data_IF_256183399061
#
_entry.id   IF_256183399061
#
_cell.length_a   1.000
_cell.length_b   1.000
_cell.length_c   1.000
_cell.angle_alpha   90.00
_cell.angle_beta   90.00
_cell.angle_gamma   90.00
#
_symmetry.space_group_name_H-M   'P 1'
#
loop_
_entity.id
_entity.type
_entity.pdbx_description
1 polymer ?
#
# COMPACT_ATOMS: atom_id res chain seq x y z
N UNK A 1 2.00 -33.94 3.59
CA UNK A 1 1.65 -35.66 3.51
C UNK A 1 1.29 -35.87 1.77
N UNK A 2 2.87 -36.32 1.08
CA UNK A 2 3.04 -36.71 0.26
C UNK A 2 2.61 -37.78 -0.30
N UNK A 3 1.43 -37.88 -1.17
CA UNK A 3 0.79 -39.35 -1.69
C UNK A 3 1.61 -39.77 -2.84
N UNK A 4 2.44 -40.78 -2.77
CA UNK A 4 3.32 -41.63 -3.51
C UNK A 4 1.75 -42.53 -4.42
N UNK A 5 1.62 -42.46 -5.42
CA UNK A 5 1.11 -43.47 -6.42
C UNK A 5 1.70 -44.65 -7.11
N UNK A 6 2.12 -45.37 -6.62
CA UNK A 6 2.68 -46.54 -7.44
C UNK A 6 1.95 -47.31 -8.54
N UNK A 7 2.47 -47.42 -9.52
CA UNK A 7 1.34 -47.74 -10.71
C UNK A 7 2.72 -49.49 -10.66
N UNK A 8 1.96 -50.40 -10.60
CA UNK A 8 2.45 -51.55 -10.76
C UNK A 8 1.90 -51.91 -12.05
N UNK A 9 3.16 -52.33 -12.46
CA UNK A 9 3.18 -53.23 -14.16
C UNK A 9 2.86 -54.52 -13.93
N UNK A 10 2.00 -55.64 -14.10
CA UNK A 10 1.91 -56.75 -14.27
C UNK A 10 2.37 -57.21 -15.55
N UNK A 11 3.74 -57.90 -15.77
CA UNK A 11 4.15 -58.20 -16.81
C UNK A 11 3.50 -59.75 -16.79
N UNK A 12 3.00 -60.32 -18.29
CA UNK A 12 2.62 -61.99 -18.24
C UNK A 12 3.17 -62.38 -19.52
N UNK A 13 4.48 -63.45 -18.47
CA UNK A 13 5.07 -63.94 -19.77
C UNK A 13 3.85 -65.12 -20.38
N UNK A 14 3.82 -65.40 -21.45
CA UNK A 14 3.24 -66.20 -22.14
C UNK A 14 4.28 -67.24 -22.86
N UNK A 15 4.45 -68.88 -22.67
CA UNK A 15 5.72 -69.19 -23.83
C UNK A 15 4.83 -69.32 -24.90
N UNK A 16 6.42 -69.66 -25.83
CA UNK A 16 6.11 -70.18 -26.93
C UNK A 16 5.54 -71.39 -27.25
N UNK A 17 4.73 -70.76 -28.42
CA UNK A 17 4.11 -72.53 -29.10
C UNK A 17 4.64 -72.47 -30.13
N UNK A 18 5.06 -73.19 -30.89
CA UNK A 18 5.79 -72.77 -32.02
C UNK A 18 4.84 -73.62 -32.67
N UNK A 19 3.89 -73.17 -33.56
CA UNK A 19 2.93 -73.18 -34.93
C UNK A 19 3.63 -73.51 -36.10
N UNK A 20 3.98 -74.07 -37.24
CA UNK A 20 3.99 -73.70 -38.43
C UNK A 20 3.30 -74.06 -39.66
N UNK A 21 2.00 -72.80 -39.75
CA UNK A 21 1.51 -73.19 -40.81
C UNK A 21 1.89 -72.00 -41.96
N UNK A 22 2.28 -72.44 -43.15
CA UNK A 22 2.05 -72.15 -44.58
C UNK A 22 0.73 -71.21 -44.77
N UNK A 23 0.66 -70.32 -45.11
CA UNK A 23 -0.49 -69.35 -45.65
C UNK A 23 -0.05 -68.24 -46.45
N UNK A 24 -0.44 -68.09 -47.55
CA UNK A 24 -0.83 -66.83 -48.44
C UNK A 24 -0.05 -65.40 -47.57
N UNK A 25 0.33 -64.20 -47.90
CA UNK A 25 0.42 -63.41 -47.70
C UNK A 25 -0.26 -62.46 -47.85
N UNK A 26 -1.08 -61.96 -46.52
CA UNK A 26 -1.55 -60.29 -46.49
C UNK A 26 -0.34 -59.88 -46.63
N UNK A 27 -0.51 -58.87 -46.84
CA UNK A 27 0.37 -57.27 -47.18
C UNK A 27 -0.59 -57.05 -45.60
N UNK A 28 -0.10 -57.01 -44.18
CA UNK A 28 -0.28 -56.02 -43.30
C UNK A 28 -0.07 -54.81 -43.93
N UNK A 29 -1.15 -53.99 -44.31
CA UNK A 29 -1.10 -52.45 -44.19
C UNK A 29 -0.76 -52.35 -43.17
N UNK A 30 0.41 -51.59 -42.84
CA UNK A 30 0.86 -50.66 -41.97
C UNK A 30 -0.44 -49.51 -41.93
N UNK A 31 -1.21 -49.30 -40.73
CA UNK A 31 -2.15 -48.20 -41.03
C UNK A 31 -1.28 -46.84 -41.51
N UNK A 32 -1.84 -46.03 -42.16
CA UNK A 32 -1.44 -44.90 -42.66
C UNK A 32 -0.92 -44.14 -41.45
N UNK A 33 0.01 -43.47 -41.60
CA UNK A 33 0.65 -42.10 -40.95
C UNK A 33 -0.41 -41.05 -40.73
N UNK A 34 -0.67 -41.00 -40.06
CA UNK A 34 -1.88 -39.41 -39.84
C UNK A 34 -0.57 -38.80 -40.49
N UNK A 35 -1.42 -37.93 -41.60
CA UNK A 35 -1.11 -36.66 -42.30
C UNK A 35 -1.20 -35.38 -40.97
N UNK A 36 -0.35 -34.66 -40.97
CA UNK A 36 -0.40 -33.61 -40.17
C UNK A 36 0.53 -32.28 -41.13
N UNK A 37 -0.23 -31.07 -42.10
CA UNK A 37 0.02 -30.63 -43.50
C UNK A 37 0.86 -29.52 -43.31
N UNK A 38 0.47 -28.78 -41.62
CA UNK A 38 1.04 -27.46 -41.36
C UNK A 38 1.98 -27.65 -40.17
N UNK A 39 2.04 -28.64 -39.54
CA UNK A 39 3.12 -28.97 -38.93
C UNK A 39 2.84 -28.72 -36.94
N UNK A 40 1.54 -27.98 -36.85
CA UNK A 40 1.23 -27.97 -35.67
C UNK A 40 1.36 -28.92 -34.42
N UNK A 41 1.15 -30.44 -35.05
CA UNK A 41 1.05 -31.48 -33.90
C UNK A 41 -0.69 -31.61 -34.30
N UNK A 42 -1.52 -31.30 -34.13
CA UNK A 42 -2.61 -32.00 -34.88
C UNK A 42 -2.48 -32.52 -36.25
N UNK A 43 -3.54 -33.75 -36.50
CA UNK A 43 -3.93 -34.37 -37.77
C UNK A 43 -4.76 -33.52 -38.62
N UNK A 44 -4.51 -33.55 -39.91
CA UNK A 44 -5.68 -33.41 -40.61
C UNK A 44 -6.39 -33.74 -40.37
N UNK A 45 -7.60 -34.84 -39.69
CA UNK A 45 -8.43 -35.44 -39.63
C UNK A 45 -8.78 -34.95 -38.61
N UNK A 46 -7.74 -34.82 -37.33
CA UNK A 46 -8.23 -34.12 -36.04
C UNK A 46 -9.04 -32.54 -36.06
N UNK A 47 -8.19 -32.02 -37.22
CA UNK A 47 -8.89 -30.72 -37.28
C UNK A 47 -9.71 -30.17 -38.22
N UNK A 48 -10.16 -31.10 -39.11
CA UNK A 48 -11.58 -31.35 -39.80
C UNK A 48 -12.73 -31.71 -38.72
N UNK A 49 -12.68 -32.19 -37.77
CA UNK A 49 -13.17 -32.58 -36.95
C UNK A 49 -13.30 -32.05 -35.83
N UNK A 50 -12.37 -30.82 -35.96
CA UNK A 50 -12.39 -29.61 -34.65
C UNK A 50 -13.37 -28.83 -35.52
N UNK A 51 -13.00 -28.34 -37.04
CA UNK A 51 -13.73 -27.51 -37.94
C UNK A 51 -12.74 -26.35 -38.14
N UNK A 52 -11.48 -26.67 -38.15
CA UNK A 52 -10.10 -26.18 -38.31
C UNK A 52 -9.95 -26.21 -39.80
N UNK A 53 -8.86 -25.33 -40.28
CA UNK A 53 -7.87 -25.59 -41.57
C UNK A 53 -6.58 -26.04 -41.54
N UNK A 54 -6.54 -27.63 -42.17
CA UNK A 54 -5.43 -28.71 -42.06
C UNK A 54 -4.05 -27.41 -42.65
N UNK A 55 -4.37 -26.63 -43.36
CA UNK A 55 -3.18 -25.57 -43.83
C UNK A 55 -2.67 -24.50 -42.85
N UNK A 56 -3.44 -24.38 -41.92
CA UNK A 56 -3.37 -23.24 -41.04
C UNK A 56 -2.41 -23.43 -39.88
N UNK A 57 -1.94 -23.59 -39.16
CA UNK A 57 -1.34 -23.91 -37.70
C UNK A 57 -1.32 -23.24 -36.50
N UNK A 58 -2.17 -21.76 -36.75
CA UNK A 58 -2.65 -20.75 -36.16
C UNK A 58 -3.85 -20.10 -36.60
N UNK A 59 -5.41 -21.01 -36.58
CA UNK A 59 -6.40 -21.00 -37.26
C UNK A 59 -7.17 -19.30 -36.80
N UNK A 60 -6.93 -18.82 -35.58
CA UNK A 60 -7.10 -17.21 -35.28
C UNK A 60 -6.60 -16.60 -35.30
N UNK A 61 -4.80 -16.59 -35.64
CA UNK A 61 -3.93 -15.39 -35.96
C UNK A 61 -3.87 -14.93 -34.56
N UNK A 62 -3.42 -15.26 -33.29
CA UNK A 62 -3.49 -15.19 -32.07
C UNK A 62 -1.54 -14.98 -31.72
N UNK A 63 -1.31 -16.19 -32.23
CA UNK A 63 0.16 -16.66 -32.10
C UNK A 63 0.83 -17.63 -31.01
N UNK A 64 -0.49 -18.83 -30.95
CA UNK A 64 -0.20 -19.64 -30.55
C UNK A 64 -0.95 -21.30 -31.67
N UNK A 65 -0.04 -21.92 -31.63
CA UNK A 65 -0.86 -23.00 -32.43
C UNK A 65 -1.93 -23.63 -32.27
N UNK A 66 -2.78 -24.09 -32.87
CA UNK A 66 -3.86 -24.72 -32.54
C UNK A 66 -3.25 -25.87 -31.91
N UNK A 67 -2.60 -26.59 -32.36
CA UNK A 67 -2.05 -27.91 -31.76
C UNK A 67 -1.81 -27.45 -30.00
N UNK A 68 -1.23 -26.11 -29.91
CA UNK A 68 -0.35 -25.62 -28.11
C UNK A 68 -1.51 -25.64 -28.28
N UNK A 69 -2.90 -25.12 -28.19
CA UNK A 69 -3.72 -24.71 -27.98
C UNK A 69 -4.43 -26.05 -27.24
N UNK A 70 -4.50 -26.90 -28.14
CA UNK A 70 -5.20 -28.04 -27.79
C UNK A 70 -4.74 -28.88 -26.86
N UNK A 71 -3.28 -28.98 -26.98
CA UNK A 71 -3.17 -30.14 -26.24
C UNK A 71 -1.75 -29.35 -24.84
N UNK A 72 -2.07 -28.14 -24.75
CA UNK A 72 -0.53 -27.26 -23.81
C UNK A 72 -1.54 -26.51 -22.67
N UNK A 73 -2.16 -25.77 -23.43
CA UNK A 73 -2.73 -24.45 -22.86
C UNK A 73 -4.13 -24.87 -22.67
N UNK A 74 -4.94 -25.40 -23.23
CA UNK A 74 -6.47 -25.59 -23.32
C UNK A 74 -7.45 -24.79 -23.79
N UNK A 75 -6.71 -23.87 -24.79
CA UNK A 75 -7.54 -22.36 -25.14
C UNK A 75 -8.66 -22.77 -26.04
N UNK A 76 -9.31 -22.27 -26.86
CA UNK A 76 -10.06 -22.42 -28.10
C UNK A 76 -9.17 -21.91 -29.55
N UNK A 77 -9.19 -22.71 -30.20
CA UNK A 77 -8.30 -22.33 -31.69
C UNK A 77 -9.67 -21.21 -32.40
N UNK A 78 -10.10 -20.90 -32.03
CA UNK A 78 -11.30 -20.43 -32.96
C UNK A 78 -11.34 -19.03 -31.94
N UNK A 79 -11.12 -18.52 -30.98
CA UNK A 79 -11.59 -17.21 -30.26
C UNK A 79 -9.95 -17.06 -29.92
N UNK A 80 -9.25 -15.84 -30.36
CA UNK A 80 -7.64 -15.65 -30.14
C UNK A 80 -8.02 -14.77 -28.63
N UNK A 81 -8.91 -15.21 -27.54
CA UNK A 81 -8.71 -14.34 -26.46
C UNK A 81 -9.87 -15.53 -25.54
N UNK A 82 -9.45 -16.59 -25.31
CA UNK A 82 -10.34 -17.37 -24.58
C UNK A 82 -11.08 -17.28 -23.23
N UNK A 83 -10.73 -16.31 -22.11
CA UNK A 83 -11.26 -16.14 -21.32
C UNK A 83 -12.22 -14.87 -21.30
N UNK A 84 -11.52 -13.54 -22.40
CA UNK A 84 -12.39 -12.55 -22.48
C UNK A 84 -11.84 -11.70 -21.81
N UNK A 85 -10.69 -11.27 -20.98
CA UNK A 85 -10.05 -10.13 -20.84
C UNK A 85 -9.82 -8.60 -21.42
N UNK A 86 -9.14 -9.49 -22.61
CA UNK A 86 -9.06 -8.19 -23.86
C UNK A 86 -7.41 -9.19 -23.85
N UNK A 87 -6.74 -9.52 -23.55
CA UNK A 87 -5.15 -9.81 -23.89
C UNK A 87 -6.00 -11.45 -25.33
N UNK A 88 -4.64 -11.42 -26.06
CA UNK A 88 -4.91 -12.78 -26.74
C UNK A 88 -4.26 -14.26 -26.13
N UNK A 89 -4.34 -15.14 -26.13
CA UNK A 89 -4.17 -16.25 -25.39
C UNK A 89 -2.90 -16.54 -25.70
N UNK A 90 -2.57 -16.29 -27.27
CA UNK A 90 -0.80 -16.33 -27.69
C UNK A 90 0.28 -15.08 -26.91
N UNK A 91 -0.61 -13.32 -26.65
CA UNK A 91 0.44 -12.60 -25.51
C UNK A 91 0.20 -13.00 -23.92
N UNK A 92 -0.58 -13.84 -23.70
CA UNK A 92 -1.02 -13.80 -22.38
C UNK A 92 0.59 -15.28 -22.35
N UNK A 93 0.61 -15.88 -22.92
CA UNK A 93 1.53 -17.25 -22.46
C UNK A 93 2.95 -16.49 -22.92
N UNK A 94 2.78 -15.74 -24.76
CA UNK A 94 4.47 -15.68 -24.80
C UNK A 94 4.98 -14.15 -24.29
N UNK A 95 4.27 -13.50 -23.39
CA UNK A 95 4.70 -12.25 -23.57
C UNK A 95 4.28 -11.55 -22.07
N UNK A 96 3.56 -11.85 -21.36
CA UNK A 96 2.79 -11.33 -20.53
C UNK A 96 3.24 -12.71 -19.41
N UNK A 97 3.06 -13.88 -19.13
CA UNK A 97 3.19 -15.26 -18.48
C UNK A 97 2.08 -15.46 -17.70
N UNK A 98 1.19 -14.77 -18.00
CA UNK A 98 -0.56 -15.01 -17.37
C UNK A 98 -1.02 -16.13 -17.67
N UNK A 99 -2.17 -16.72 -17.70
CA UNK A 99 -2.95 -18.04 -17.63
C UNK A 99 -4.43 -17.54 -18.32
N UNK A 100 -4.18 -18.02 -19.85
CA UNK A 100 -5.40 -17.37 -20.77
C UNK A 100 -6.53 -18.13 -21.04
N UNK A 101 -6.86 -18.51 -19.45
CA UNK A 101 -8.10 -19.68 -19.15
C UNK A 101 -8.89 -18.44 -18.31
N UNK A 102 -8.01 -17.71 -17.28
CA UNK A 102 -8.14 -16.57 -16.43
C UNK A 102 -8.17 -15.41 -16.42
N UNK A 103 -9.26 -14.46 -16.25
CA UNK A 103 -8.97 -12.92 -16.42
C UNK A 103 -8.17 -12.11 -15.52
N UNK A 104 -7.65 -13.09 -14.28
CA UNK A 104 -7.21 -12.49 -12.86
C UNK A 104 -6.33 -13.66 -12.57
N UNK A 105 -5.08 -13.64 -13.02
CA UNK A 105 -3.88 -14.23 -13.35
C UNK A 105 -3.51 -14.73 -11.95
N UNK A 106 -3.65 -14.11 -10.82
CA UNK A 106 -2.85 -13.75 -9.64
C UNK A 106 -3.91 -13.61 -7.98
N UNK A 107 -5.27 -13.25 -8.88
CA UNK A 107 -6.06 -13.30 -7.83
C UNK A 107 -6.48 -12.14 -7.09
N UNK A 108 -6.11 -11.46 -6.95
CA UNK A 108 -6.11 -10.27 -6.29
C UNK A 108 -7.60 -8.77 -6.69
N UNK A 109 -8.17 -9.24 -7.84
CA UNK A 109 -9.31 -8.91 -8.05
C UNK A 109 -9.17 -7.72 -9.18
N UNK A 110 -8.08 -7.36 -9.84
CA UNK A 110 -7.85 -6.84 -10.78
C UNK A 110 -7.83 -7.77 -12.18
N UNK A 111 -7.80 -7.53 -13.44
CA UNK A 111 -7.84 -8.39 -14.67
C UNK A 111 -6.37 -8.13 -14.92
N UNK A 112 -5.61 -8.92 -15.74
CA UNK A 112 -4.41 -9.17 -16.44
C UNK A 112 -4.78 -7.96 -17.58
N UNK A 113 -5.50 -7.33 -18.41
CA UNK A 113 -5.52 -6.42 -19.48
C UNK A 113 -5.99 -5.45 -18.45
N UNK A 114 -6.30 -5.03 -17.35
CA UNK A 114 -5.98 -3.47 -16.50
C UNK A 114 -4.55 -3.25 -16.03
N UNK A 115 -4.47 -4.40 -15.12
CA UNK A 115 -3.35 -3.92 -14.66
C UNK A 115 -1.89 -4.09 -16.15
N UNK A 116 -2.26 -4.87 -16.75
CA UNK A 116 -0.89 -4.28 -18.23
C UNK A 116 -1.37 -3.13 -19.09
N UNK A 117 -2.26 -2.84 -19.61
CA UNK A 117 -2.99 -1.89 -20.14
C UNK A 117 -3.01 -0.70 -19.47
N UNK A 118 -3.71 -0.80 -18.27
CA UNK A 118 -4.43 0.88 -17.56
C UNK A 118 -3.50 1.25 -16.49
N UNK A 119 -3.07 -0.12 -15.47
CA UNK A 119 -2.84 0.30 -14.25
C UNK A 119 -1.09 0.36 -13.99
N UNK A 120 -0.18 -0.52 -15.43
CA UNK A 120 0.83 -0.86 -15.35
C UNK A 120 1.51 -1.58 -14.16
N UNK A 121 0.74 -2.11 -13.48
CA UNK A 121 1.02 -3.27 -12.36
C UNK A 121 1.55 -4.14 -13.28
N UNK A 122 2.10 -5.39 -12.19
CA UNK A 122 2.37 -6.85 -12.35
C UNK A 122 1.00 -7.87 -12.54
N UNK A 123 0.77 -8.54 -13.18
CA UNK A 123 -0.41 -9.42 -13.33
C UNK A 123 -0.25 -10.45 -13.17
N UNK A 124 1.02 -11.22 -12.37
CA UNK A 124 1.46 -11.77 -11.67
C UNK A 124 1.73 -11.99 -10.23
N UNK A 125 1.57 -10.78 -9.55
CA UNK A 125 1.96 -10.36 -7.78
C UNK A 125 0.90 -9.74 -7.27
N UNK A 126 -0.40 -10.52 -6.74
CA UNK A 126 -1.51 -10.23 -6.15
C UNK A 126 -0.70 -9.55 -5.02
N UNK A 127 -0.05 -8.90 -4.17
CA UNK A 127 0.39 -8.07 -3.61
C UNK A 127 1.79 -7.17 -4.13
N UNK A 128 1.17 -6.68 -5.33
CA UNK A 128 2.41 -5.72 -6.03
C UNK A 128 2.09 -4.68 -5.43
N UNK A 129 3.03 -3.51 -5.24
CA UNK A 129 3.48 -2.22 -5.19
C UNK A 129 4.34 -1.36 -5.70
N UNK A 130 3.73 -1.10 -7.11
CA UNK A 130 4.97 -0.74 -7.83
C UNK A 130 5.40 0.09 -8.12
N UNK A 131 5.35 1.58 -6.85
CA UNK A 131 6.21 2.55 -6.57
C UNK A 131 6.62 2.34 -5.51
N UNK A 132 7.00 0.99 -4.64
CA UNK A 132 7.49 1.11 -2.99
C UNK A 132 6.79 1.91 -2.21
N UNK A 133 5.54 2.52 -2.50
CA UNK A 133 5.46 3.41 -0.93
C UNK A 133 4.99 2.96 0.13
N UNK A 134 4.26 1.16 0.15
CA UNK A 134 4.25 0.70 1.05
C UNK A 134 2.03 0.50 0.73
N UNK A 135 1.65 1.15 0.55
CA UNK A 135 0.25 0.42 -0.02
C UNK A 135 0.47 -0.51 -1.45
N UNK A 136 -0.52 -1.58 -1.58
CA UNK A 136 -0.47 -2.56 -2.33
C UNK A 136 -1.39 -1.64 -3.55
N UNK A 137 -0.92 -2.33 -4.51
CA UNK A 137 -1.63 -1.73 -6.08
C UNK A 137 -3.34 -2.15 -6.10
N UNK A 138 -3.78 -2.80 -5.67
CA UNK A 138 -5.20 -2.97 -5.56
C UNK A 138 -5.54 -2.07 -4.56
N UNK A 139 -5.02 -1.55 -3.79
CA UNK A 139 -5.35 -1.17 -2.45
C UNK A 139 -5.87 0.45 -2.83
N UNK A 140 -4.54 0.72 -3.65
CA UNK A 140 -4.36 2.02 -4.24
C UNK A 140 -5.50 2.25 -5.50
N UNK A 141 -5.97 1.84 -5.97
CA UNK A 141 -7.22 1.95 -7.41
C UNK A 141 -8.46 1.75 -6.81
N UNK A 142 -8.31 0.55 -5.70
CA UNK A 142 -9.99 0.44 -5.41
C UNK A 142 -10.26 1.06 -4.02
N UNK A 143 -9.26 1.28 -3.12
CA UNK A 143 -9.75 1.93 -1.49
C UNK A 143 -9.45 3.72 -1.74
N UNK A 144 -8.48 4.36 -2.04
CA UNK A 144 -7.69 5.06 -1.91
C UNK A 144 -7.54 6.05 -3.12
N UNK A 145 -7.54 5.40 -4.24
CA UNK A 145 -8.09 6.15 -6.00
C UNK A 145 -7.03 6.69 -6.15
N UNK A 146 -5.48 6.53 -5.80
CA UNK A 146 -4.39 6.86 -5.82
C UNK A 146 -3.28 6.13 -6.92
N UNK A 147 -2.54 6.48 -7.66
CA UNK A 147 -2.08 6.16 -8.78
C UNK A 147 -0.87 5.00 -8.29
N UNK A 148 -1.03 3.79 -8.75
CA UNK A 148 -0.06 3.14 -8.45
C UNK A 148 1.42 2.82 -8.59
N UNK A 149 1.60 3.34 -9.73
CA UNK A 149 3.04 4.00 -10.14
C UNK A 149 3.25 4.80 -9.89
N UNK A 150 2.96 5.89 -9.09
CA UNK A 150 3.47 7.18 -8.12
C UNK A 150 3.58 7.74 -6.74
N UNK A 151 4.59 7.40 -6.23
CA UNK A 151 4.56 7.04 -4.33
C UNK A 151 4.14 8.62 -3.63
N UNK A 152 3.86 9.27 -4.56
CA UNK A 152 3.15 10.67 -4.09
C UNK A 152 2.01 11.22 -5.02
N UNK A 153 0.68 10.60 -5.16
CA UNK A 153 -0.23 11.15 -5.98
C UNK A 153 -0.42 12.57 -6.32
N UNK A 154 -0.55 13.76 -5.54
CA UNK A 154 -0.63 14.73 -5.22
C UNK A 154 0.50 15.56 -5.09
N UNK A 155 1.37 15.31 -4.93
CA UNK A 155 2.97 16.33 -5.27
C UNK A 155 3.22 16.56 -4.16
N UNK A 156 2.68 16.84 -2.81
CA UNK A 156 3.17 17.39 -1.47
C UNK A 156 3.98 17.02 -1.02
N UNK A 157 4.86 15.71 -1.63
CA UNK A 157 6.36 15.54 -0.59
C UNK A 157 5.93 14.80 0.29
N UNK A 158 4.92 13.75 0.48
CA UNK A 158 4.71 12.66 0.98
C UNK A 158 4.27 11.60 0.31
N UNK A 159 4.10 10.28 0.53
CA UNK A 159 4.00 9.66 -0.38
C UNK A 159 2.52 8.71 0.25
N UNK A 160 1.98 8.57 -1.10
CA UNK A 160 0.67 8.06 -0.15
C UNK A 160 0.43 7.06 1.17
N UNK A 161 1.33 6.36 0.80
CA UNK A 161 1.39 5.31 2.40
C UNK A 161 1.77 6.20 3.67
N UNK A 162 2.78 6.82 3.67
CA UNK A 162 2.86 7.68 4.80
C UNK A 162 1.89 8.80 5.01
N UNK A 163 0.62 8.96 3.71
CA UNK A 163 -0.58 9.84 4.20
C UNK A 163 -1.36 9.07 4.76
N UNK A 164 -1.80 7.89 4.46
CA UNK A 164 -2.61 6.59 5.23
C UNK A 164 -2.26 6.52 6.42
N UNK A 165 -1.09 6.20 6.72
CA UNK A 165 -0.50 6.40 8.16
C UNK A 165 -0.54 6.98 8.86
N UNK A 166 -0.19 8.55 8.43
CA UNK A 166 -0.81 9.68 9.19
C UNK A 166 -2.56 9.73 9.59
N UNK A 167 -3.33 9.23 8.62
CA UNK A 167 -4.67 9.55 8.41
C UNK A 167 -4.90 10.63 7.84
N UNK A 168 -4.14 11.14 6.69
CA UNK A 168 -4.16 12.27 5.95
C UNK A 168 -5.21 11.95 4.55
N UNK A 169 -5.25 12.97 3.75
CA UNK A 169 -5.46 12.34 2.39
C UNK A 169 -4.83 12.44 1.48
N UNK A 170 -4.11 11.45 0.82
CA UNK A 170 -3.21 11.39 -0.62
C UNK A 170 -3.82 11.52 -1.51
N UNK A 171 -5.16 12.21 -1.97
CA UNK A 171 -5.04 13.31 -3.17
C UNK A 171 -5.34 14.54 -2.57
N UNK A 172 -5.18 15.36 -1.34
CA UNK A 172 -4.96 16.59 -1.30
C UNK A 172 -3.33 17.60 -0.96
N UNK A 173 -3.15 17.54 -2.03
CA UNK A 173 -1.66 18.33 -1.35
C UNK A 173 -1.80 19.24 -0.59
N UNK A 174 -2.69 20.15 0.19
CA UNK A 174 -2.71 20.93 1.06
C UNK A 174 -3.08 20.28 2.57
N UNK A 175 -2.72 18.73 2.38
CA UNK A 175 -2.80 17.81 3.54
C UNK A 175 -1.83 16.81 3.40
N UNK A 176 -1.06 17.06 4.41
CA UNK A 176 -1.02 17.79 5.99
C UNK A 176 -0.25 18.92 6.20
N UNK A 177 -1.07 19.54 6.88
CA UNK A 177 -0.29 20.49 7.79
C UNK A 177 0.48 20.13 8.36
N UNK A 178 1.55 20.60 8.27
CA UNK A 178 2.81 21.09 9.01
C UNK A 178 2.71 21.82 10.22
N UNK A 179 2.71 21.78 11.57
CA UNK A 179 2.95 22.25 12.30
C UNK A 179 4.40 22.46 13.19
N UNK A 180 4.84 23.60 12.68
CA UNK A 180 6.18 24.16 13.58
C UNK A 180 6.19 24.56 14.54
N UNK A 181 6.74 24.35 15.84
CA UNK A 181 7.01 25.40 17.13
C UNK A 181 6.53 26.58 16.94
N UNK A 182 6.70 27.52 15.71
CA UNK A 182 6.38 28.87 15.42
C UNK A 182 5.37 28.94 15.07
N UNK A 183 4.16 27.93 14.91
CA UNK A 183 3.00 27.98 14.41
C UNK A 183 1.73 28.01 16.00
N UNK A 184 2.62 27.43 17.02
CA UNK A 184 1.81 27.09 18.16
C UNK A 184 2.41 28.49 19.02
N UNK A 185 1.40 29.20 19.28
CA UNK A 185 1.60 30.50 20.40
C UNK A 185 2.15 30.38 21.81
N UNK A 186 2.96 31.03 22.77
CA UNK A 186 3.30 30.63 24.11
C UNK A 186 2.63 31.38 24.69
N UNK A 187 1.82 31.03 25.51
CA UNK A 187 0.98 31.78 26.79
C UNK A 187 1.67 31.87 28.03
N UNK A 188 1.33 32.96 28.52
CA UNK A 188 1.76 33.85 29.95
C UNK A 188 1.27 33.94 30.83
N UNK A 189 1.55 33.63 32.08
CA UNK A 189 0.79 33.37 32.99
C UNK A 189 0.93 34.32 33.87
N UNK A 190 0.13 35.39 35.13
CA UNK A 190 0.29 35.85 35.95
C UNK A 190 0.94 35.62 37.40
N UNK A 191 1.44 36.32 37.69
CA UNK A 191 2.53 35.80 38.82
C UNK A 191 1.60 35.03 40.08
N UNK A 192 2.14 33.61 40.44
CA UNK A 192 1.95 32.79 41.07
C UNK A 192 0.19 32.21 41.47
N UNK A 193 -0.04 32.51 39.51
CA UNK A 193 -1.41 31.76 39.15
C UNK A 193 -1.13 30.93 38.46
N UNK A 194 -2.09 30.06 37.84
CA UNK A 194 -2.08 28.98 36.75
C UNK A 194 -3.12 29.34 35.99
N UNK A 195 -4.46 30.05 36.16
CA UNK A 195 -5.42 29.92 35.15
C UNK A 195 -5.32 30.91 34.29
N UNK A 196 -5.75 30.81 33.37
CA UNK A 196 -5.54 31.19 31.87
C UNK A 196 -6.02 32.24 31.80
N UNK A 197 -5.54 33.48 31.41
CA UNK A 197 -6.43 34.48 31.11
C UNK A 197 -7.03 34.82 29.79
N UNK A 198 -8.16 36.18 29.80
CA UNK A 198 -8.76 36.48 28.14
C UNK A 198 -7.55 36.45 27.31
N UNK A 199 -6.39 37.02 27.61
CA UNK A 199 -5.33 37.44 26.54
C UNK A 199 -4.52 35.76 25.63
N UNK A 200 -4.42 34.91 26.76
CA UNK A 200 -3.73 33.50 26.96
C UNK A 200 -4.92 32.52 26.47
N UNK A 201 -6.07 32.83 26.48
CA UNK A 201 -7.37 31.54 25.79
C UNK A 201 -7.25 32.15 24.70
N UNK A 202 -6.75 33.83 24.10
CA UNK A 202 -7.59 34.02 22.74
C UNK A 202 -6.07 32.89 21.45
N UNK A 203 -4.62 33.14 22.54
CA UNK A 203 -3.89 32.58 21.79
C UNK A 203 -3.91 30.73 21.55
N UNK A 204 -4.50 30.35 22.80
CA UNK A 204 -4.49 29.32 22.96
C UNK A 204 -5.91 28.42 21.89
N UNK A 205 -6.94 29.74 21.63
CA UNK A 205 -8.01 29.04 20.79
C UNK A 205 -7.31 28.78 19.25
N UNK A 206 -6.41 29.57 18.95
CA UNK A 206 -5.74 30.30 17.48
C UNK A 206 -4.71 28.72 17.16
N UNK A 207 -4.29 28.21 18.31
CA UNK A 207 -3.68 27.00 18.90
C UNK A 207 -4.25 25.40 18.60
N UNK A 208 -5.72 25.92 18.61
CA UNK A 208 -6.55 24.71 18.74
C UNK A 208 -6.90 24.70 17.29
N UNK A 209 -6.91 26.21 16.38
CA UNK A 209 -7.57 26.03 15.02
C UNK A 209 -6.51 25.57 14.32
N UNK A 210 -5.25 25.65 14.79
CA UNK A 210 -3.62 24.95 14.20
C UNK A 210 -4.07 23.50 14.14
N UNK A 211 -3.92 22.87 15.61
CA UNK A 211 -4.06 21.75 16.15
C UNK A 211 -5.64 20.75 15.02
N UNK A 212 -6.53 21.60 15.00
CA UNK A 212 -7.64 20.79 14.59
C UNK A 212 -7.71 20.83 12.87
N UNK A 213 -6.82 21.32 12.08
CA UNK A 213 -6.40 21.31 10.69
C UNK A 213 -5.17 20.68 10.72
N UNK A 214 -4.78 19.78 11.79
CA UNK A 214 -3.52 18.93 11.64
C UNK A 214 -3.94 17.47 12.66
N UNK A 215 -4.52 16.76 12.08
CA UNK A 215 -5.38 15.64 13.33
C UNK A 215 -4.27 14.44 13.34
N UNK A 216 -3.49 14.28 12.93
CA UNK A 216 -2.30 13.57 12.99
C UNK A 216 -1.20 13.73 14.12
N UNK A 217 -1.30 15.31 14.28
CA UNK A 217 0.25 15.90 15.03
C UNK A 217 -0.89 15.66 16.54
N UNK A 218 0.37 15.86 17.24
CA UNK A 218 0.19 15.53 18.98
C UNK A 218 1.29 16.78 19.36
N UNK A 219 0.69 17.28 20.44
CA UNK A 219 1.38 18.29 20.98
C UNK A 219 1.94 18.34 22.41
N UNK A 220 2.99 18.45 22.66
CA UNK A 220 3.26 18.50 24.59
C UNK A 220 3.79 20.09 24.99
N UNK A 221 2.52 20.41 25.79
CA UNK A 221 2.77 21.40 27.07
C UNK A 221 3.64 21.42 27.82
N UNK A 222 4.94 22.14 27.54
CA UNK A 222 5.60 22.22 28.52
C UNK A 222 5.05 23.74 29.41
N UNK A 223 5.04 23.92 30.51
CA UNK A 223 5.05 24.64 31.33
C UNK A 223 6.57 24.97 32.26
N UNK A 224 6.28 26.31 32.90
CA UNK A 224 7.55 27.36 33.81
C UNK A 224 7.13 28.02 34.17
N UNK A 225 7.68 28.25 35.31
CA UNK A 225 7.63 29.37 36.41
C UNK A 225 8.98 30.36 36.10
N UNK A 226 9.04 31.80 37.00
CA UNK A 226 10.14 32.05 37.52
C UNK A 226 10.55 31.76 38.27
N UNK A 227 12.03 32.40 38.98
CA UNK A 227 12.98 32.07 39.72
C UNK A 227 12.24 32.24 41.24
N UNK A 228 11.22 33.04 41.20
CA UNK A 228 10.38 33.15 42.80
C UNK A 228 10.09 32.13 43.34
N UNK A 229 10.63 31.89 44.38
CA UNK A 229 10.52 30.65 45.30
C UNK A 229 10.99 29.44 45.23
N UNK A 230 10.72 28.54 46.00
CA UNK A 230 11.57 27.07 46.38
C UNK A 230 11.12 26.28 44.79
N UNK A 231 11.95 25.10 44.68
CA UNK A 231 11.95 24.58 43.55
C UNK A 231 10.93 23.43 43.67
N UNK A 232 10.28 23.17 44.68
CA UNK A 232 9.37 22.14 44.59
C UNK A 232 7.95 22.83 44.55
N UNK A 233 8.22 23.93 45.04
CA UNK A 233 6.56 25.03 45.12
C UNK A 233 6.50 25.19 43.30
N UNK A 234 7.54 25.80 42.42
CA UNK A 234 7.70 25.99 41.17
C UNK A 234 7.30 24.61 40.22
N UNK A 235 7.95 23.73 40.57
CA UNK A 235 7.57 22.25 40.01
C UNK A 235 6.17 22.39 40.46
N UNK A 236 5.36 22.10 41.28
CA UNK A 236 4.06 22.21 41.56
C UNK A 236 3.10 23.19 40.75
N UNK A 237 3.74 24.44 40.83
CA UNK A 237 3.04 25.14 39.96
C UNK A 237 3.06 25.35 38.59
N UNK A 238 4.43 24.78 38.11
CA UNK A 238 4.45 24.63 36.31
C UNK A 238 3.17 23.67 36.12
N UNK A 239 3.41 22.33 37.06
CA UNK A 239 2.41 21.65 36.10
C UNK A 239 0.86 21.50 36.93
N UNK A 240 0.35 22.59 37.38
CA UNK A 240 -1.07 23.25 37.30
C UNK A 240 -1.06 23.96 35.97
N UNK A 241 -0.04 24.96 35.49
CA UNK A 241 0.03 25.84 34.29
C UNK A 241 -0.33 24.20 33.09
N UNK A 242 0.49 23.87 33.10
CA UNK A 242 0.31 22.73 32.14
C UNK A 242 -1.08 21.93 32.56
N UNK A 243 -1.55 21.51 33.11
CA UNK A 243 -2.86 21.21 33.57
C UNK A 243 -3.99 21.95 32.58
N UNK A 244 -3.51 23.26 33.37
CA UNK A 244 -4.93 24.51 32.96
C UNK A 244 -4.33 24.39 31.30
N UNK A 245 -3.83 24.37 30.98
CA UNK A 245 -3.96 23.97 29.30
C UNK A 245 -4.26 22.98 28.61
N UNK A 246 -3.83 22.01 29.06
CA UNK A 246 -4.66 20.40 28.66
C UNK A 246 -6.33 20.85 28.94
N UNK A 247 -6.43 21.18 29.93
CA UNK A 247 -8.16 21.18 29.78
C UNK A 247 -8.70 22.03 29.13
N UNK A 248 -8.34 23.16 28.42
CA UNK A 248 -8.16 24.08 27.32
C UNK A 248 -8.35 23.55 26.40
N UNK A 249 -7.17 22.71 26.17
CA UNK A 249 -7.51 21.72 24.93
C UNK A 249 -8.58 20.53 24.63
N UNK A 250 -8.43 19.87 25.85
CA UNK A 250 -9.79 18.96 25.63
C UNK A 250 -11.03 19.47 25.59
N UNK A 251 -11.28 20.96 26.00
CA UNK A 251 -12.49 21.79 26.19
C UNK A 251 -12.80 21.70 24.99
N UNK A 252 -11.99 22.65 23.94
CA UNK A 252 -11.96 22.95 22.56
C UNK A 252 -11.99 21.68 21.74
N UNK A 253 -12.00 20.30 21.98
CA UNK A 253 -11.65 18.85 21.13
C UNK A 253 -10.66 18.25 20.46
N UNK A 254 -9.62 18.92 21.16
CA UNK A 254 -8.32 17.86 20.77
C UNK A 254 -8.33 16.91 21.75
N UNK A 255 -8.01 16.05 21.39
CA UNK A 255 -8.45 14.61 22.01
C UNK A 255 -6.94 14.24 22.87
N UNK A 256 -7.55 13.91 24.24
CA UNK A 256 -6.48 13.44 25.35
C UNK A 256 -5.49 12.76 24.70
N UNK A 257 -5.11 11.60 24.00
CA UNK A 257 -4.16 11.26 23.26
C UNK A 257 -2.90 11.76 22.53
N UNK A 258 -3.67 12.85 21.99
CA UNK A 258 -2.75 14.14 21.12
C UNK A 258 -1.87 14.99 22.10
N UNK A 259 -1.95 14.81 23.24
CA UNK A 259 -1.53 15.81 24.21
C UNK A 259 -0.81 15.14 25.49
N UNK A 260 0.18 15.77 25.25
CA UNK A 260 1.46 15.34 26.60
C UNK A 260 2.05 16.36 27.16
N UNK A 261 2.19 16.17 28.47
CA UNK A 261 2.45 18.11 29.37
C UNK A 261 3.21 17.55 30.50
N UNK A 262 4.23 18.44 30.58
CA UNK A 262 5.37 18.68 31.58
C UNK A 262 5.24 20.14 32.16
N UNK A 263 5.16 19.64 33.80
CA UNK A 263 5.64 20.85 34.51
C UNK A 263 6.82 20.78 34.77
N UNK A 264 8.07 21.80 34.32
CA UNK A 264 9.32 21.83 34.35
C UNK A 264 9.55 22.73 35.05
N UNK A 265 9.31 23.33 36.35
CA UNK A 265 9.61 24.11 37.38
C UNK A 265 10.02 25.74 36.94
N UNK A 266 11.51 26.00 37.37
CA UNK A 266 12.10 27.52 36.89
C UNK A 266 12.55 27.22 35.84
N UNK A 267 11.77 28.06 34.78
CA UNK A 267 12.54 28.36 33.40
C UNK A 267 14.11 28.68 33.51
N UNK A 268 14.72 27.83 32.37
CA UNK A 268 16.47 27.57 32.02
C UNK A 268 16.31 29.13 31.71
N UNK A 269 15.74 30.14 31.35
CA UNK A 269 16.22 31.43 30.95
C UNK A 269 16.43 31.99 32.23
N UNK A 270 17.26 33.11 31.79
CA UNK A 270 17.50 33.81 32.40
C UNK A 270 17.00 35.13 32.13
N UNK A 271 16.37 36.07 33.12
CA UNK A 271 16.22 37.69 32.92
C UNK A 271 17.09 38.62 33.67
N UNK A 272 17.37 39.48 32.78
CA UNK A 272 18.23 40.43 33.10
C UNK A 272 17.27 41.62 33.99
N UNK A 273 18.44 42.59 34.98
CA UNK A 273 17.79 43.16 35.67
C UNK A 273 17.00 44.16 35.48
N UNK A 274 16.56 44.43 34.31
CA UNK A 274 15.57 45.22 33.96
C UNK A 274 14.30 44.46 33.86
N UNK A 275 14.39 43.09 33.52
CA UNK A 275 12.91 42.07 33.10
C UNK A 275 12.47 41.64 34.31
N UNK A 276 13.56 41.71 35.53
CA UNK A 276 12.65 41.18 37.00
C UNK A 276 12.47 42.61 37.83
N UNK A 277 11.02 42.66 37.92
CA UNK A 277 10.41 42.98 38.40
C UNK A 277 10.39 42.80 40.19
N UNK A 278 9.83 43.98 40.64
CA UNK A 278 10.75 43.92 42.36
C UNK A 278 10.03 42.81 43.22
N UNK A 279 9.20 42.37 42.83
CA UNK A 279 8.01 41.75 43.67
C UNK A 279 7.60 40.69 42.79
N UNK A 280 7.58 40.76 41.63
CA UNK A 280 6.93 39.82 40.85
C UNK A 280 7.61 39.21 39.97
N UNK A 281 8.64 38.79 39.96
CA UNK A 281 9.37 37.85 39.50
C UNK A 281 9.77 38.27 37.49
N UNK A 282 9.95 37.12 36.64
CA UNK A 282 10.33 37.74 35.61
C UNK A 282 8.93 37.04 34.72
N UNK A 283 8.44 37.97 34.00
CA UNK A 283 6.44 37.35 33.41
C UNK A 283 7.17 36.67 32.08
N UNK A 284 8.38 37.08 31.24
CA UNK A 284 8.47 36.03 30.18
C UNK A 284 8.74 34.67 30.61
N UNK A 285 9.09 34.18 32.15
CA UNK A 285 9.47 32.77 32.25
C UNK A 285 8.33 32.43 32.73
N UNK A 286 6.96 33.04 32.97
CA UNK A 286 6.18 32.45 33.43
C UNK A 286 4.88 32.23 32.48
N UNK A 287 5.71 30.94 31.61
CA UNK A 287 4.71 30.57 30.42
C UNK A 287 4.70 29.19 30.44
N UNK A 288 3.69 28.59 29.53
CA UNK A 288 3.51 27.41 28.79
C UNK A 288 3.96 27.57 27.17
N UNK A 289 4.47 26.61 26.71
CA UNK A 289 5.01 26.19 25.52
C UNK A 289 4.36 25.38 24.64
N UNK A 290 3.14 25.41 23.69
CA UNK A 290 3.11 24.34 23.22
C UNK A 290 3.91 23.83 21.80
N UNK A 291 4.16 22.91 22.18
CA UNK A 291 6.01 22.58 21.22
C UNK A 291 4.88 21.10 20.56
N UNK A 292 4.66 20.96 19.10
CA UNK A 292 4.63 19.68 17.88
C UNK A 292 5.14 18.89 18.67
N UNK A 293 4.75 17.30 18.70
CA UNK A 293 5.29 15.93 18.80
C UNK A 293 4.93 15.51 17.57
N UNK A 294 5.97 15.46 16.69
CA UNK A 294 5.94 14.61 15.69
C UNK A 294 6.59 13.43 15.71
N UNK A 295 5.61 11.68 15.45
CA UNK A 295 6.39 10.82 15.40
C UNK A 295 7.37 10.81 13.91
N UNK A 296 6.80 10.91 13.14
CA UNK A 296 7.42 11.09 11.88
C UNK A 296 8.48 12.93 11.60
N UNK A 297 9.64 11.99 11.88
CA UNK A 297 11.14 12.82 11.48
C UNK A 297 11.27 12.64 9.74
N UNK A 298 10.52 14.34 9.12
CA UNK A 298 10.85 14.59 7.64
C UNK A 298 11.75 15.33 8.21
N UNK A 299 13.07 15.04 7.41
CA UNK A 299 14.10 15.96 7.02
C UNK A 299 13.62 17.04 5.60
N UNK A 300 13.53 18.06 5.78
CA UNK A 300 13.39 18.59 3.99
C UNK A 300 14.70 18.63 3.70
N UNK A 301 15.69 17.84 4.11
CA UNK A 301 16.79 18.10 3.06
C UNK A 301 17.67 16.44 3.05
N UNK A 302 16.84 15.79 2.44
CA UNK A 302 17.48 14.47 1.61
C UNK A 302 17.03 14.43 0.43
#
# INVERSE_FOLDING_TARGET
MKRTFHLLFLTLFLSAGVLTQYGCGSSESTPPVPVDSDGDGLTDDQEIELGLDPMSADFDDDGLTDGEEINEYNTDPKNPDTDGDGLSDGDEVNTYGTDPNNVDSDGDGLSDYDEIITYKTDPNNANGDADGDGVSDVDEINTYNTDPTNADSDGDGFTDGQEIDMGTNPNDGSDPVFVSGDDLGTINFNFDRSNITDAAAQILADNVEVLMNAPAFRVRVDAYTDHVGGDQYNLRLSLRRAASVVDFYKSNGIAEDRIESRGLGKAPVECSASEKEPNNGCEKNRRAESNPISTLKYSPDM
#
